data_IF_891599651555
#
_entry.id   IF_891599651555
#
_cell.length_a   1.000
_cell.length_b   1.000
_cell.length_c   1.000
_cell.angle_alpha   90.00
_cell.angle_beta   90.00
_cell.angle_gamma   90.00
#
_symmetry.space_group_name_H-M   'P 1'
#
loop_
_entity.id
_entity.type
_entity.pdbx_description
1 polymer ?
#
# COMPACT_ATOMS: atom_id res chain seq x y z
N UNK A 1 32.44 25.33 -78.26
CA UNK A 1 31.81 26.21 -77.73
C UNK A 1 33.09 27.03 -76.51
N UNK A 2 32.83 27.99 -76.06
CA UNK A 2 33.58 29.04 -75.56
C UNK A 2 33.51 28.68 -74.02
N UNK A 3 35.57 28.72 -73.79
CA UNK A 3 35.13 28.23 -72.38
C UNK A 3 34.09 28.66 -71.36
N UNK A 4 34.02 29.98 -71.29
CA UNK A 4 32.86 30.10 -71.09
C UNK A 4 31.42 30.10 -70.98
N UNK A 5 31.45 29.26 -71.75
CA UNK A 5 30.02 28.92 -71.74
C UNK A 5 29.95 27.44 -71.20
N UNK A 6 31.03 26.30 -70.96
CA UNK A 6 31.22 25.82 -70.71
C UNK A 6 31.56 25.46 -68.68
N UNK A 7 31.68 26.79 -68.44
CA UNK A 7 31.92 27.13 -67.18
C UNK A 7 30.23 27.34 -66.54
N UNK A 8 29.66 27.99 -67.59
CA UNK A 8 28.38 28.38 -67.17
C UNK A 8 27.82 27.17 -67.33
N UNK A 9 27.36 26.39 -68.03
CA UNK A 9 26.86 25.24 -68.34
C UNK A 9 27.45 24.48 -66.73
N UNK A 10 28.13 23.95 -66.22
CA UNK A 10 28.84 23.32 -65.63
C UNK A 10 28.53 23.76 -64.04
N UNK A 11 27.90 25.05 -64.05
CA UNK A 11 27.43 25.29 -62.82
C UNK A 11 26.03 25.41 -62.82
N UNK A 12 25.25 25.47 -63.64
CA UNK A 12 24.07 25.38 -64.07
C UNK A 12 23.54 23.79 -63.37
N UNK A 13 24.33 22.87 -64.06
CA UNK A 13 24.23 21.30 -64.09
C UNK A 13 24.68 20.90 -62.20
N UNK A 14 25.44 21.54 -61.32
CA UNK A 14 26.11 21.43 -60.35
C UNK A 14 24.81 21.93 -59.38
N UNK A 15 24.42 23.53 -59.65
CA UNK A 15 22.72 23.38 -58.72
C UNK A 15 21.65 22.93 -58.96
N UNK A 16 21.51 22.47 -60.33
CA UNK A 16 20.98 21.31 -60.27
C UNK A 16 20.59 19.90 -59.28
N UNK A 17 22.02 19.28 -59.58
CA UNK A 17 21.90 18.08 -58.53
C UNK A 17 22.23 18.65 -57.41
N UNK A 18 21.99 19.87 -57.03
CA UNK A 18 22.84 19.96 -55.60
C UNK A 18 20.80 20.24 -55.09
N UNK A 19 19.92 21.00 -55.72
CA UNK A 19 18.72 21.14 -55.58
C UNK A 19 17.54 19.78 -55.34
N UNK A 20 18.58 18.94 -56.31
CA UNK A 20 17.95 17.62 -56.29
C UNK A 20 18.12 16.66 -54.82
N UNK A 21 19.23 16.60 -54.62
CA UNK A 21 19.80 16.27 -53.53
C UNK A 21 19.35 16.53 -52.38
N UNK A 22 19.22 17.96 -51.88
CA UNK A 22 18.45 18.78 -51.21
C UNK A 22 17.17 18.05 -50.91
N UNK A 23 16.17 18.10 -51.80
CA UNK A 23 15.05 17.89 -52.15
C UNK A 23 14.60 16.59 -51.82
N UNK A 24 15.23 15.23 -52.18
CA UNK A 24 15.54 13.91 -51.44
C UNK A 24 15.70 13.63 -50.12
N UNK A 25 16.37 14.69 -49.52
CA UNK A 25 16.95 14.28 -48.09
C UNK A 25 15.88 15.37 -47.58
N UNK A 26 15.46 16.43 -48.15
CA UNK A 26 14.35 16.89 -47.21
C UNK A 26 13.09 16.10 -47.44
N UNK A 27 12.52 14.88 -47.83
CA UNK A 27 11.53 14.22 -48.54
C UNK A 27 11.64 12.75 -47.62
N UNK A 28 13.11 12.11 -47.61
CA UNK A 28 13.27 11.26 -46.41
C UNK A 28 13.31 11.90 -44.90
N UNK A 29 13.82 12.63 -44.54
CA UNK A 29 13.55 13.01 -43.33
C UNK A 29 11.80 13.69 -42.94
N UNK A 30 11.18 14.31 -43.85
CA UNK A 30 9.85 14.12 -43.82
C UNK A 30 8.88 12.15 -43.67
N UNK A 31 9.29 11.94 -44.56
CA UNK A 31 8.77 10.50 -43.84
C UNK A 31 9.50 9.89 -42.87
N UNK A 32 10.40 9.71 -42.57
CA UNK A 32 11.10 9.24 -41.82
C UNK A 32 10.44 9.91 -40.28
N UNK A 33 10.31 11.61 -39.77
CA UNK A 33 9.83 12.06 -39.12
C UNK A 33 8.51 11.57 -38.76
N UNK A 34 7.45 11.31 -40.13
CA UNK A 34 5.97 10.91 -40.06
C UNK A 34 6.16 9.52 -39.29
N UNK A 35 7.00 8.66 -39.77
CA UNK A 35 6.80 7.31 -39.65
C UNK A 35 7.42 7.13 -37.87
N UNK A 36 8.09 7.72 -37.50
CA UNK A 36 8.34 8.12 -36.14
C UNK A 36 7.46 8.51 -35.25
N UNK A 37 6.51 9.50 -35.87
CA UNK A 37 5.40 10.01 -34.86
C UNK A 37 3.81 8.86 -34.96
N UNK A 38 3.81 8.34 -36.33
CA UNK A 38 3.48 6.92 -36.42
C UNK A 38 3.34 6.06 -35.24
N UNK A 39 4.65 5.44 -34.95
CA UNK A 39 4.79 4.88 -34.20
C UNK A 39 4.98 5.04 -32.70
N UNK A 40 5.15 7.08 -32.18
CA UNK A 40 5.05 6.83 -31.03
C UNK A 40 3.10 6.82 -30.76
N UNK A 41 3.14 7.25 -31.42
CA UNK A 41 1.15 7.29 -31.37
C UNK A 41 0.72 5.96 -31.37
N UNK A 42 0.88 4.75 -31.88
CA UNK A 42 0.96 3.61 -31.67
C UNK A 42 1.30 2.81 -30.26
N UNK A 43 2.51 2.93 -29.95
CA UNK A 43 3.32 3.32 -28.43
C UNK A 43 2.14 3.76 -27.30
N UNK A 44 1.89 4.66 -27.06
CA UNK A 44 1.16 5.27 -26.51
C UNK A 44 -0.31 4.91 -26.15
N UNK A 45 -0.96 4.37 -27.53
CA UNK A 45 -2.22 3.83 -27.57
C UNK A 45 -2.16 2.53 -26.86
N UNK A 46 -1.35 1.78 -26.89
CA UNK A 46 -1.04 0.61 -26.38
C UNK A 46 -0.70 0.73 -24.76
N UNK A 47 -0.15 1.77 -24.48
CA UNK A 47 0.45 1.72 -23.15
C UNK A 47 -0.51 2.26 -22.26
N UNK A 48 -1.49 3.27 -22.95
CA UNK A 48 -3.02 3.23 -22.28
C UNK A 48 -3.64 2.01 -22.03
N UNK A 49 -3.87 1.33 -22.95
CA UNK A 49 -4.43 0.14 -23.04
C UNK A 49 -4.03 -0.62 -21.88
N UNK A 50 -2.62 -0.82 -21.89
CA UNK A 50 -2.30 -1.76 -20.90
C UNK A 50 -2.73 -1.52 -19.02
N UNK A 51 -2.52 0.16 -19.01
CA UNK A 51 -2.84 0.61 -17.67
C UNK A 51 -4.39 0.54 -17.73
N UNK A 52 -5.49 0.94 -18.55
CA UNK A 52 -6.80 0.37 -18.13
C UNK A 52 -6.95 -1.17 -17.89
N UNK A 53 -6.68 -1.91 -18.59
CA UNK A 53 -6.37 -3.99 -18.57
C UNK A 53 -6.32 -3.56 -17.30
N UNK A 54 -4.85 -3.24 -16.45
CA UNK A 54 -4.55 -3.48 -15.40
C UNK A 54 -5.19 -2.78 -13.92
N UNK A 55 -5.78 -1.51 -14.46
CA UNK A 55 -7.12 -1.35 -13.64
C UNK A 55 -8.02 -1.46 -13.51
N UNK A 56 -8.44 -2.77 -14.57
CA UNK A 56 -9.78 -2.94 -14.47
C UNK A 56 -9.61 -4.61 -13.18
N UNK A 57 -8.08 -5.16 -13.75
CA UNK A 57 -7.66 -6.71 -13.08
C UNK A 57 -7.64 -6.04 -11.84
N UNK A 58 -6.91 -4.83 -11.38
CA UNK A 58 -7.06 -4.45 -9.96
C UNK A 58 -8.12 -4.40 -9.15
N UNK A 59 -8.94 -3.55 -10.04
CA UNK A 59 -10.68 -3.71 -9.60
C UNK A 59 -11.61 -4.85 -9.00
N UNK A 60 -11.55 -6.22 -10.58
CA UNK A 60 -11.93 -7.54 -10.13
C UNK A 60 -10.88 -8.00 -9.04
N UNK A 61 -9.25 -8.01 -8.76
CA UNK A 61 -8.46 -8.57 -7.83
C UNK A 61 -9.49 -8.16 -6.12
N UNK A 62 -9.97 -6.51 -5.67
CA UNK A 62 -9.93 -6.11 -5.16
C UNK A 62 -11.52 -6.77 -4.48
N UNK A 63 -12.47 -6.40 -5.66
CA UNK A 63 -13.47 -7.05 -5.88
C UNK A 63 -13.90 -8.66 -5.22
N UNK A 64 -12.72 -9.21 -5.64
CA UNK A 64 -12.85 -10.70 -5.33
C UNK A 64 -12.55 -10.64 -4.15
N UNK A 65 -11.19 -9.64 -2.94
CA UNK A 65 -11.12 -10.01 -2.13
C UNK A 65 -11.68 -9.49 -0.78
N UNK A 66 -12.65 -8.50 -1.24
CA UNK A 66 -14.00 -8.07 -0.62
C UNK A 66 -14.86 -9.46 -1.03
N UNK A 67 -15.01 -9.34 -1.26
CA UNK A 67 -16.27 -10.82 -1.52
C UNK A 67 -16.04 -11.86 -0.89
N UNK A 68 -14.52 -12.39 -1.15
CA UNK A 68 -13.87 -13.01 0.09
C UNK A 68 -13.84 -12.90 1.53
N UNK A 69 -13.83 -11.37 1.90
CA UNK A 69 -13.70 -11.01 3.25
C UNK A 69 -15.16 -11.52 3.74
N UNK A 70 -16.25 -11.10 3.01
CA UNK A 70 -17.48 -10.59 3.11
C UNK A 70 -17.78 -12.20 3.24
N UNK A 71 -17.74 -13.18 2.71
CA UNK A 71 -17.82 -14.91 2.57
C UNK A 71 -17.13 -15.44 4.14
N UNK A 72 -16.00 -14.38 4.13
CA UNK A 72 -15.20 -14.87 5.71
C UNK A 72 -16.04 -14.15 6.99
N UNK A 73 -16.96 -13.06 6.82
CA UNK A 73 -17.64 -12.77 7.52
C UNK A 73 -19.00 -13.79 8.14
N UNK A 74 -19.49 -14.10 7.02
CA UNK A 74 -20.58 -14.88 6.84
C UNK A 74 -20.66 -16.40 7.79
N UNK A 75 -19.34 -16.45 7.84
CA UNK A 75 -18.85 -17.76 8.75
C UNK A 75 -19.00 -17.37 9.91
N UNK A 76 -20.63 -17.92 10.97
CA UNK A 76 -21.02 -17.63 11.87
C UNK A 76 -19.93 -17.88 12.54
N UNK A 77 -19.45 -16.85 13.54
CA UNK A 77 -18.59 -17.20 14.59
C UNK A 77 -18.77 -18.00 15.33
N UNK A 78 -18.26 -18.83 16.46
CA UNK A 78 -18.73 -19.86 17.36
C UNK A 78 -19.40 -18.47 18.46
N UNK A 79 -20.63 -18.67 19.27
CA UNK A 79 -21.05 -17.24 19.81
C UNK A 79 -20.65 -17.45 21.35
N UNK A 80 -19.37 -16.51 21.17
CA UNK A 80 -18.97 -16.68 22.76
C UNK A 80 -20.06 -15.87 23.10
N UNK A 81 -20.07 -16.17 24.40
CA UNK A 81 -21.59 -15.89 25.39
C UNK A 81 -20.61 -14.50 25.99
N UNK A 82 -20.86 -13.13 25.63
CA UNK A 82 -20.45 -11.70 25.76
C UNK A 82 -21.82 -11.24 26.32
N UNK A 83 -21.34 -11.16 27.80
CA UNK A 83 -22.09 -10.30 29.08
C UNK A 83 -22.58 -8.79 28.57
N UNK A 84 -23.16 -8.25 29.26
CA UNK A 84 -23.90 -6.92 28.72
C UNK A 84 -22.78 -6.23 29.20
N UNK A 85 -22.41 -4.75 28.28
CA UNK A 85 -21.08 -4.41 28.56
C UNK A 85 -19.74 -4.46 28.42
N UNK A 86 -19.28 -5.88 28.16
CA UNK A 86 -18.43 -6.85 26.96
C UNK A 86 -18.38 -6.68 25.79
N UNK A 87 -16.99 -6.78 25.42
CA UNK A 87 -17.18 -7.07 23.60
C UNK A 87 -16.53 -8.42 23.36
N UNK A 88 -15.79 -8.51 24.04
CA UNK A 88 -15.22 -9.88 23.75
C UNK A 88 -14.96 -11.21 25.35
N UNK A 89 -14.93 -12.16 25.34
CA UNK A 89 -14.51 -13.34 26.65
C UNK A 89 -12.73 -12.85 26.65
N UNK A 90 -11.96 -11.41 26.28
CA UNK A 90 -10.85 -12.13 26.28
C UNK A 90 -10.71 -10.10 27.18
N UNK A 91 -11.47 -9.40 27.10
CA UNK A 91 -11.79 -8.24 27.34
C UNK A 91 -10.68 -7.83 28.79
N UNK A 92 -10.46 -8.53 29.89
CA UNK A 92 -9.59 -8.52 30.54
C UNK A 92 -8.67 -8.58 30.36
N UNK A 93 -7.80 -9.27 28.99
CA UNK A 93 -6.37 -9.71 28.63
C UNK A 93 -6.26 -8.28 28.16
N UNK A 94 -7.10 -7.58 27.19
CA UNK A 94 -7.08 -6.91 26.34
C UNK A 94 -6.73 -5.33 27.07
N UNK A 95 -7.75 -5.19 28.34
CA UNK A 95 -7.32 -4.01 29.32
C UNK A 95 -5.90 -3.82 29.77
N UNK A 96 -5.74 -5.59 30.73
CA UNK A 96 -4.35 -5.55 31.40
C UNK A 96 -3.18 -5.04 30.13
N UNK A 97 -2.89 -5.44 29.36
CA UNK A 97 -1.72 -5.60 27.99
C UNK A 97 -1.72 -4.42 28.05
N UNK A 98 -2.93 -3.48 27.32
CA UNK A 98 -3.13 -2.48 27.12
C UNK A 98 -2.60 -1.17 28.04
N UNK A 99 -2.96 -1.44 29.07
CA UNK A 99 -2.79 -0.55 30.27
C UNK A 99 -0.79 -0.66 30.59
N UNK A 100 -0.76 -1.60 30.62
CA UNK A 100 0.79 -1.74 30.56
C UNK A 100 1.51 -1.34 29.27
N UNK A 101 0.79 -1.27 28.44
CA UNK A 101 1.69 -0.84 26.99
C UNK A 101 1.31 0.88 26.87
N UNK A 102 0.38 1.50 27.37
CA UNK A 102 -0.14 3.02 27.50
C UNK A 102 -0.77 3.10 26.25
N UNK A 103 -1.42 1.62 25.58
CA UNK A 103 -2.85 1.82 24.33
C UNK A 103 -3.80 1.94 25.07
N UNK A 104 -5.02 2.09 23.88
CA UNK A 104 -6.60 2.30 24.02
C UNK A 104 -6.52 0.74 23.88
N UNK A 105 -7.48 -0.26 25.00
CA UNK A 105 -7.87 -1.34 25.09
C UNK A 105 -8.60 -1.60 24.07
N UNK A 106 -9.44 -0.58 23.76
CA UNK A 106 -10.46 -1.01 22.79
C UNK A 106 -9.94 -0.69 21.24
N UNK A 107 -9.10 -0.25 21.02
CA UNK A 107 -7.39 -0.76 19.77
C UNK A 107 -7.79 -2.16 19.62
N UNK A 108 -6.93 -2.47 20.92
CA UNK A 108 -6.25 -4.36 20.60
C UNK A 108 -6.93 -4.87 20.33
N UNK A 109 -8.50 -4.60 21.25
CA UNK A 109 -9.54 -5.35 20.89
C UNK A 109 -10.36 -5.27 19.54
N UNK A 110 -9.89 -4.24 18.63
CA UNK A 110 -10.69 -3.89 17.33
C UNK A 110 -9.81 -5.05 16.27
N UNK A 111 -8.28 -4.62 16.53
CA UNK A 111 -7.62 -5.41 16.14
C UNK A 111 -7.85 -6.69 15.99
N UNK A 112 -7.75 -7.30 17.08
CA UNK A 112 -7.87 -8.56 17.33
C UNK A 112 -9.13 -9.62 16.74
N UNK A 113 -10.36 -8.83 16.58
CA UNK A 113 -11.37 -8.87 16.05
C UNK A 113 -11.46 -8.51 14.27
N UNK A 114 -10.76 -7.79 14.28
CA UNK A 114 -10.52 -7.74 12.33
C UNK A 114 -9.76 -8.74 12.20
N UNK A 115 -8.76 -8.60 12.76
CA UNK A 115 -7.48 -10.39 12.46
C UNK A 115 -8.36 -11.96 12.28
N UNK A 116 -9.25 -12.12 13.96
CA UNK A 116 -9.47 -13.13 13.58
C UNK A 116 -11.10 -13.66 13.95
N UNK A 117 -11.99 -12.34 14.38
CA UNK A 117 -13.23 -12.26 15.09
C UNK A 117 -12.94 -13.16 16.10
N UNK A 118 -12.52 -12.67 17.44
CA UNK A 118 -12.01 -13.48 18.70
C UNK A 118 -11.77 -14.99 18.68
N UNK A 119 -11.15 -15.44 17.39
CA UNK A 119 -11.16 -16.65 17.33
C UNK A 119 -8.98 -17.42 17.52
N UNK A 120 -8.96 -17.66 18.74
CA UNK A 120 -7.79 -17.89 18.80
C UNK A 120 -7.25 -18.71 18.25
N UNK A 121 -7.92 -20.13 17.99
CA UNK A 121 -7.73 -20.89 16.89
C UNK A 121 -7.02 -20.90 15.59
N UNK A 122 -7.40 -19.62 14.81
CA UNK A 122 -7.37 -19.21 13.76
C UNK A 122 -5.77 -19.55 13.26
N UNK A 123 -5.47 -20.02 12.26
CA UNK A 123 -3.70 -19.68 11.52
C UNK A 123 -4.04 -19.33 9.77
N UNK A 124 -4.00 -18.75 9.20
CA UNK A 124 -4.03 -18.33 7.82
C UNK A 124 -3.05 -18.80 7.13
N UNK A 125 -3.32 -18.89 5.63
CA UNK A 125 -2.59 -19.68 5.07
C UNK A 125 -1.02 -19.15 4.60
N UNK A 126 -0.68 -18.04 5.14
CA UNK A 126 0.24 -17.46 5.10
C UNK A 126 1.29 -17.43 6.74
N UNK A 127 0.04 -18.46 7.26
CA UNK A 127 0.87 -18.86 9.26
C UNK A 127 0.93 -17.69 9.92
N UNK A 128 -0.11 -16.81 9.49
CA UNK A 128 -0.37 -15.75 10.98
C UNK A 128 -0.75 -15.88 11.30
N UNK A 129 -1.52 -16.26 13.09
CA UNK A 129 -1.56 -17.01 13.87
C UNK A 129 -2.28 -16.19 15.08
N UNK A 130 -3.72 -17.19 15.43
CA UNK A 130 -4.02 -16.79 17.04
C UNK A 130 -4.72 -15.21 16.84
N UNK A 131 -5.24 -14.53 17.97
CA UNK A 131 -6.04 -13.85 17.82
C UNK A 131 -5.94 -12.54 17.16
N UNK A 132 -4.57 -12.06 17.36
CA UNK A 132 -3.89 -11.00 16.74
C UNK A 132 -2.95 -11.14 15.08
N UNK A 133 -3.14 -12.34 14.74
CA UNK A 133 -2.72 -12.75 13.54
C UNK A 133 -1.03 -12.28 13.76
N UNK A 134 -0.64 -13.09 14.52
CA UNK A 134 1.08 -12.59 14.33
C UNK A 134 1.84 -13.99 13.30
N UNK A 135 2.65 -12.98 12.36
CA UNK A 135 3.69 -14.21 11.68
C UNK A 135 4.63 -14.69 12.99
N UNK A 136 4.78 -15.97 13.15
CA UNK A 136 5.91 -16.87 14.19
C UNK A 136 6.81 -15.85 14.31
N UNK A 137 7.82 -15.50 13.04
CA UNK A 137 9.47 -14.61 13.55
C UNK A 137 8.61 -13.37 14.12
N UNK A 138 7.66 -12.43 14.00
CA UNK A 138 7.52 -11.02 14.50
C UNK A 138 6.92 -11.45 15.78
N UNK A 139 6.11 -12.33 16.01
CA UNK A 139 5.80 -12.98 17.59
C UNK A 139 7.12 -13.14 18.85
N UNK A 140 7.95 -13.86 18.26
CA UNK A 140 9.14 -14.28 19.02
C UNK A 140 9.93 -13.29 19.40
N UNK A 141 9.79 -12.00 18.70
CA UNK A 141 10.47 -10.73 19.08
C UNK A 141 10.27 -9.97 20.02
N UNK A 142 8.37 -10.24 20.76
CA UNK A 142 7.94 -9.81 21.39
C UNK A 142 7.73 -11.19 22.51
N UNK A 143 8.66 -12.43 22.93
CA UNK A 143 8.47 -13.36 23.58
C UNK A 143 7.69 -14.58 23.42
N UNK A 144 6.97 -14.48 22.61
CA UNK A 144 5.54 -15.30 22.06
C UNK A 144 6.36 -16.46 21.03
N UNK A 145 6.45 -17.87 21.62
CA UNK A 145 6.86 -18.57 20.82
C UNK A 145 5.69 -19.47 19.48
N UNK A 146 6.43 -20.36 19.27
CA UNK A 146 5.24 -20.71 17.99
C UNK A 146 4.32 -21.73 18.36
N UNK A 147 4.83 -22.22 19.79
CA UNK A 147 4.26 -23.03 20.67
C UNK A 147 2.47 -22.54 21.30
N UNK A 148 2.96 -21.24 21.42
CA UNK A 148 1.95 -20.30 22.70
C UNK A 148 1.37 -19.25 21.15
N UNK A 149 1.25 -19.59 20.16
CA UNK A 149 0.76 -18.28 19.00
C UNK A 149 -0.75 -18.26 19.18
N UNK A 150 -1.60 -19.88 19.62
CA UNK A 150 -3.08 -19.99 19.79
C UNK A 150 -3.06 -20.04 21.14
N UNK A 151 -2.41 -19.57 21.93
CA UNK A 151 -2.50 -19.41 23.15
C UNK A 151 -3.02 -17.46 23.73
N UNK A 152 -4.48 -17.86 23.87
CA UNK A 152 -4.87 -16.17 23.96
C UNK A 152 -4.34 -15.00 24.52
N UNK A 153 -3.54 -15.34 25.99
CA UNK A 153 -2.70 -14.17 26.41
C UNK A 153 -1.74 -13.94 26.06
N UNK A 154 -1.16 -15.01 25.22
CA UNK A 154 0.42 -14.74 25.19
C UNK A 154 0.02 -14.06 23.83
N UNK A 155 -0.43 -14.53 23.03
CA UNK A 155 -0.63 -13.99 21.50
C UNK A 155 -1.21 -12.40 21.90
N UNK A 156 -2.52 -11.78 22.33
CA UNK A 156 -2.90 -10.78 23.13
C UNK A 156 -1.40 -9.92 23.88
N UNK A 157 -0.96 -10.59 24.33
CA UNK A 157 0.39 -9.93 24.96
C UNK A 157 1.89 -9.19 24.14
N UNK A 158 1.71 -10.38 22.85
CA UNK A 158 2.61 -10.27 22.24
C UNK A 158 2.17 -8.99 21.16
N UNK A 159 1.19 -9.15 20.43
CA UNK A 159 0.79 -8.22 19.51
C UNK A 159 0.25 -7.19 20.03
N UNK A 160 -0.29 -6.45 21.43
CA UNK A 160 -0.40 -5.75 22.00
C UNK A 160 1.25 -4.47 22.60
N UNK A 161 2.82 -5.60 22.56
CA UNK A 161 3.51 -5.13 22.45
C UNK A 161 4.20 -4.83 21.01
N UNK A 162 3.99 -5.60 20.49
CA UNK A 162 3.67 -4.73 18.87
C UNK A 162 3.29 -3.83 18.90
N UNK A 163 2.34 -3.42 18.67
CA UNK A 163 1.65 -2.05 18.60
C UNK A 163 2.07 -0.88 19.28
N UNK A 164 2.71 -1.16 20.73
CA UNK A 164 3.40 0.27 21.36
C UNK A 164 4.87 0.09 20.74
N UNK A 165 5.72 -0.97 20.29
CA UNK A 165 6.63 -0.77 19.57
C UNK A 165 6.48 0.19 18.50
N UNK A 166 5.59 -0.17 17.55
CA UNK A 166 5.83 0.89 15.92
C UNK A 166 5.62 2.24 16.42
N UNK A 167 4.68 2.49 17.98
CA UNK A 167 4.39 3.66 18.11
C UNK A 167 5.34 4.29 18.40
N UNK A 168 6.23 3.83 19.18
CA UNK A 168 7.34 4.23 19.92
C UNK A 168 8.55 4.49 19.09
N UNK A 169 8.23 3.74 17.65
CA UNK A 169 9.40 4.00 16.53
C UNK A 169 9.07 4.89 15.30
N UNK A 170 7.70 5.24 15.52
CA UNK A 170 6.79 6.52 15.13
C UNK A 170 6.69 7.54 15.29
N UNK A 171 6.91 7.66 16.57
CA UNK A 171 7.17 8.81 17.60
C UNK A 171 8.87 9.55 17.20
N UNK A 172 9.32 8.47 16.90
CA UNK A 172 11.25 9.02 16.80
C UNK A 172 10.98 9.45 15.84
N UNK A 173 10.32 9.37 14.46
CA UNK A 173 10.44 10.02 13.84
C UNK A 173 9.42 11.44 13.24
N UNK A 174 9.01 12.13 14.66
CA UNK A 174 8.31 13.32 14.75
C UNK A 174 6.79 13.09 14.46
N UNK A 175 6.67 11.56 14.17
CA UNK A 175 5.14 11.30 13.55
C UNK A 175 4.31 11.26 14.97
N UNK A 176 3.80 12.59 15.36
CA UNK A 176 2.70 12.32 16.81
C UNK A 176 1.28 12.72 16.29
N UNK A 177 1.06 12.99 15.30
CA UNK A 177 -0.37 13.28 14.67
C UNK A 177 -1.06 12.25 13.86
N UNK A 178 -2.04 12.19 13.21
CA UNK A 178 -2.46 10.97 12.89
C UNK A 178 -1.45 9.01 13.50
N UNK A 179 -1.17 9.48 14.43
CA UNK A 179 -0.20 8.25 14.96
C UNK A 179 -0.84 6.65 15.09
N UNK A 180 -2.55 7.10 15.28
CA UNK A 180 -3.24 5.67 14.94
C UNK A 180 -3.04 5.05 13.88
N UNK A 181 -3.21 5.88 12.75
CA UNK A 181 -3.43 5.89 11.30
C UNK A 181 -2.02 4.52 10.93
N UNK A 182 -1.16 5.41 11.13
CA UNK A 182 0.33 5.14 10.90
C UNK A 182 0.78 3.60 11.12
N UNK A 183 0.66 3.37 12.92
CA UNK A 183 0.60 2.54 13.73
C UNK A 183 -0.28 1.27 12.93
N UNK A 184 -1.80 1.30 12.97
CA UNK A 184 -2.46 0.64 12.19
C UNK A 184 -2.24 -0.11 10.91
N UNK A 185 -1.57 1.00 9.98
CA UNK A 185 -1.06 0.55 8.58
C UNK A 185 1.04 -0.24 8.68
N UNK A 186 1.34 0.30 10.19
CA UNK A 186 3.07 -0.62 10.41
C UNK A 186 2.26 -1.70 11.05
N UNK A 187 1.40 -2.41 11.70
CA UNK A 187 1.08 -3.60 12.05
C UNK A 187 0.41 -4.89 11.11
N UNK A 188 -0.24 -4.27 9.97
CA UNK A 188 -0.76 -4.76 8.99
C UNK A 188 0.33 -4.97 8.17
N UNK A 189 0.78 -4.17 7.52
CA UNK A 189 1.56 -3.67 5.96
C UNK A 189 3.22 -4.25 6.42
N UNK A 190 3.51 -3.90 7.91
CA UNK A 190 4.76 -3.83 8.73
C UNK A 190 5.48 -2.48 7.88
N UNK A 191 6.54 -2.08 9.22
CA UNK A 191 6.88 -0.55 8.96
C UNK A 191 7.95 -0.51 8.21
N UNK A 192 8.23 -1.54 7.29
CA UNK A 192 9.10 -1.08 5.99
C UNK A 192 8.54 -0.81 4.75
N UNK A 193 7.32 -1.07 4.48
CA UNK A 193 6.18 -0.47 3.63
C UNK A 193 5.80 1.16 3.88
N UNK A 194 5.74 0.84 5.57
CA UNK A 194 5.45 2.46 5.96
C UNK A 194 6.64 3.78 5.68
N UNK A 195 7.62 3.21 6.11
CA UNK A 195 8.84 4.00 6.01
C UNK A 195 9.26 4.21 4.55
N UNK A 196 9.17 3.60 3.75
CA UNK A 196 9.04 3.38 2.00
C UNK A 196 8.32 4.56 1.81
N UNK A 197 6.74 4.60 2.50
CA UNK A 197 5.84 5.73 1.85
C UNK A 197 5.89 6.61 2.99
N UNK A 198 6.78 6.97 3.74
CA UNK A 198 7.10 8.39 4.14
C UNK A 198 8.21 9.25 3.39
N UNK A 199 8.87 8.01 2.84
CA UNK A 199 10.49 8.72 2.34
C UNK A 199 10.03 9.53 0.81
N UNK A 200 8.61 8.43 0.01
CA UNK A 200 7.96 9.13 -1.23
C UNK A 200 7.51 10.11 -0.77
N UNK A 201 6.61 10.41 0.12
CA UNK A 201 6.20 11.37 0.35
C UNK A 201 6.86 12.79 0.44
N UNK A 202 7.32 12.72 0.93
CA UNK A 202 8.87 14.18 1.51
C UNK A 202 9.28 14.04 0.05
N UNK A 203 10.04 13.17 -0.96
CA UNK A 203 10.29 12.89 -2.26
C UNK A 203 8.97 13.93 -3.23
N UNK A 204 8.00 12.83 -2.79
CA UNK A 204 6.92 14.12 -3.91
C UNK A 204 6.08 15.35 -3.30
N UNK A 205 6.65 15.86 -2.63
CA UNK A 205 6.26 16.97 -2.04
C UNK A 205 4.96 16.92 -1.06
N UNK A 206 4.80 15.36 -0.70
CA UNK A 206 3.66 15.70 0.17
C UNK A 206 4.23 15.88 1.96
N UNK A 207 3.39 15.90 2.98
CA UNK A 207 3.88 15.88 4.03
C UNK A 207 4.15 14.54 4.61
N UNK A 208 5.33 14.23 5.16
CA UNK A 208 5.54 13.14 5.49
C UNK A 208 5.43 12.68 6.95
N UNK A 209 4.68 13.86 7.91
CA UNK A 209 3.95 12.94 9.37
C UNK A 209 2.32 13.37 8.92
N UNK A 210 1.26 13.45 8.03
CA UNK A 210 0.48 13.17 7.69
C UNK A 210 -0.34 12.14 7.04
N UNK A 211 -1.04 11.43 8.08
CA UNK A 211 -1.34 9.87 6.79
C UNK A 211 -2.49 10.54 5.49
N UNK A 212 -3.32 11.16 6.29
CA UNK A 212 -4.78 11.38 5.21
C UNK A 212 -4.38 12.43 3.81
N UNK A 213 -4.37 11.91 2.67
CA UNK A 213 -4.01 12.74 1.47
C UNK A 213 -2.41 13.32 1.10
N UNK A 214 -1.86 12.14 2.43
CA UNK A 214 -0.30 12.14 1.92
C UNK A 214 0.64 10.95 2.31
N UNK A 215 0.72 10.54 3.05
CA UNK A 215 1.58 8.95 3.31
C UNK A 215 0.53 7.84 3.04
N UNK A 216 -0.68 8.16 3.06
CA UNK A 216 -1.80 7.13 2.44
C UNK A 216 -1.30 7.05 0.57
N UNK A 217 -1.53 8.34 0.29
CA UNK A 217 -1.47 8.14 -1.32
C UNK A 217 -0.23 7.46 -1.57
N UNK A 218 0.51 8.16 -0.93
CA UNK A 218 2.14 7.38 -1.62
C UNK A 218 2.45 5.81 -1.34
N UNK A 219 1.56 4.89 0.21
CA UNK A 219 1.60 4.15 -0.15
C UNK A 219 1.00 3.05 -0.45
N UNK A 220 -0.21 3.65 -1.43
CA UNK A 220 -0.86 3.17 -2.62
C UNK A 220 -0.31 3.52 -3.86
N UNK A 221 0.11 4.87 -4.33
CA UNK A 221 1.22 5.15 -5.38
C UNK A 221 2.23 3.31 -5.17
N UNK A 222 3.09 2.42 -3.95
CA UNK A 222 3.16 0.92 -4.42
C UNK A 222 2.59 0.14 -4.93
N UNK A 223 1.72 0.24 -5.66
CA UNK A 223 1.47 -0.45 -6.24
C UNK A 223 2.04 -0.05 -7.58
N UNK A 224 2.35 1.05 -8.37
CA UNK A 224 2.63 1.22 -9.86
C UNK A 224 4.20 0.75 -9.77
N UNK A 225 4.77 0.17 -10.76
CA UNK A 225 6.32 0.12 -10.98
C UNK A 225 6.90 1.52 -11.19
N UNK A 226 6.44 2.69 -11.36
CA UNK A 226 6.90 3.87 -11.58
C UNK A 226 7.52 4.28 -10.54
N UNK A 227 6.58 3.47 -9.39
CA UNK A 227 6.56 4.67 -7.94
C UNK A 227 7.75 3.29 -6.97
N UNK A 228 7.25 1.82 -7.26
CA UNK A 228 8.15 1.13 -6.48
C UNK A 228 9.61 1.03 -6.78
N UNK A 229 9.56 1.47 -7.99
CA UNK A 229 11.26 1.64 -8.42
C UNK A 229 12.10 2.23 -8.10
N UNK A 230 11.25 3.79 -7.37
CA UNK A 230 12.38 4.61 -7.07
C UNK A 230 13.42 4.58 -6.33
N UNK A 231 14.92 4.91 -6.85
CA UNK A 231 16.01 4.48 -6.17
C UNK A 231 15.64 4.51 -4.75
N UNK A 232 14.93 5.31 -3.74
CA UNK A 232 14.95 5.47 -2.50
C UNK A 232 13.56 4.14 -1.60
N UNK A 233 13.09 3.50 -2.90
CA UNK A 233 12.10 2.50 -2.19
C UNK A 233 12.53 1.10 -2.40
N UNK A 234 12.62 0.57 -0.50
CA UNK A 234 13.51 -0.44 -0.12
C UNK A 234 12.66 -1.72 -0.69
N UNK A 235 11.58 -1.75 0.04
CA UNK A 235 10.47 -3.28 -0.70
C UNK A 235 9.58 -3.01 -1.55
N UNK A 236 10.04 -2.56 -2.47
CA UNK A 236 9.59 -3.04 -3.83
C UNK A 236 7.76 -2.57 -3.94
N UNK A 237 6.91 -3.08 -4.76
CA UNK A 237 5.56 -3.16 -4.88
C UNK A 237 4.93 -3.68 -3.14
N UNK A 238 3.64 -3.11 -3.43
CA UNK A 238 3.13 -3.29 -2.14
C UNK A 238 1.51 -2.85 -2.59
N UNK A 239 0.46 -3.23 -2.09
CA UNK A 239 -1.06 -3.00 -2.05
C UNK A 239 -1.72 -2.06 -0.94
N UNK A 240 -1.52 -0.58 -1.39
CA UNK A 240 -1.45 0.01 0.02
C UNK A 240 -2.73 0.33 -0.18
N UNK A 241 -4.17 0.25 -0.76
CA UNK A 241 -5.44 -0.05 -0.79
C UNK A 241 -6.35 -1.19 0.32
N UNK A 242 -5.17 -2.07 0.13
CA UNK A 242 -5.62 -3.02 1.52
C UNK A 242 -5.55 -2.55 2.67
N UNK A 243 -4.47 -2.00 2.86
CA UNK A 243 -4.19 -1.51 4.34
C UNK A 243 -4.97 -0.39 4.98
N UNK A 244 -5.44 0.96 3.58
CA UNK A 244 -6.36 1.79 4.32
C UNK A 244 -7.39 1.32 4.36
N UNK A 245 -8.14 0.21 3.49
CA UNK A 245 -9.43 -0.16 4.17
C UNK A 245 -9.21 -1.30 5.67
N UNK A 246 -7.87 -1.70 5.96
CA UNK A 246 -7.99 -2.52 6.95
C UNK A 246 -7.98 -1.53 8.37
N UNK A 247 -7.06 -0.04 7.97
CA UNK A 247 -7.04 0.87 9.00
C UNK A 247 -8.65 1.26 9.36
N UNK A 248 -9.58 1.42 8.15
CA UNK A 248 -10.38 2.23 8.23
C UNK A 248 -11.64 0.78 8.63
N UNK A 249 -11.50 -0.47 8.94
CA UNK A 249 -12.64 -1.25 9.88
C UNK A 249 -11.99 -1.20 11.18
N UNK A 250 -10.53 -1.34 11.40
CA UNK A 250 -10.17 -1.18 12.73
C UNK A 250 -10.82 -0.61 13.43
N UNK A 251 -10.95 0.81 13.50
CA UNK A 251 -11.40 2.01 13.77
C UNK A 251 -12.56 1.84 13.86
N UNK A 252 -13.63 1.43 12.77
CA UNK A 252 -14.78 1.66 12.94
C UNK A 252 -15.54 0.63 13.91
N UNK A 253 -14.83 -0.62 14.33
CA UNK A 253 -15.41 -1.27 14.89
C UNK A 253 -14.22 -0.96 16.50
N UNK A 254 -13.41 0.33 16.68
CA UNK A 254 -12.89 0.96 17.98
C UNK A 254 -13.85 1.41 18.60
N UNK A 255 -14.55 2.20 17.67
CA UNK A 255 -15.65 3.36 18.16
C UNK A 255 -16.84 2.79 18.70
N UNK A 256 -17.29 1.23 17.83
CA UNK A 256 -18.29 0.35 18.24
C UNK A 256 -18.31 -0.36 19.81
N UNK A 257 -16.79 -0.81 19.95
CA UNK A 257 -16.77 -1.18 21.26
C UNK A 257 -16.72 -0.02 22.40
N UNK A 258 -16.07 1.33 22.22
CA UNK A 258 -16.15 2.06 23.29
C UNK A 258 -17.49 2.44 23.60
N UNK A 259 -18.53 2.29 22.73
CA UNK A 259 -19.78 2.29 22.54
C UNK A 259 -20.18 1.47 23.80
N UNK A 260 -19.71 0.31 23.41
CA UNK A 260 -20.30 -1.16 23.83
C UNK A 260 -20.12 -1.41 25.36
N UNK A 261 -18.76 -1.18 25.33
CA UNK A 261 -17.88 -1.09 26.69
C UNK A 261 -18.04 0.19 28.14
N UNK A 262 -19.33 0.67 27.36
CA UNK A 262 -19.47 2.21 28.20
C UNK A 262 -18.33 3.53 28.59
N UNK A 263 -17.09 3.11 27.55
CA UNK A 263 -16.41 4.45 27.89
C UNK A 263 -16.87 5.16 26.74
N UNK A 264 -17.69 5.49 26.10
CA UNK A 264 -17.80 6.82 25.75
C UNK A 264 -19.39 7.02 26.84
N UNK A 265 -19.55 8.21 27.41
CA UNK A 265 -20.92 8.93 27.93
C UNK A 265 -21.46 9.37 26.25
N UNK A 266 -22.82 9.14 26.01
CA UNK A 266 -23.44 9.51 25.35
C UNK A 266 -23.10 11.41 25.60
#
# INVERSE_FOLDING_TARGET
MTRTAYIRLTAIIATIVFIVVIGVCVLDFFVITNHAKAVQQEADSVSQESIEINDSLQNVIVAAEIKKARQYKERKPKKYLVKEGQVSPFDSLFKHYAKEAGIDWTLVAAVSYVESRFRPEIVSKSGASGLMQLMPRTAANYGCRDSMLLDPEENIKAGTALLADIERRLRKKNIDHDLVYFTLAGFHAGLGHIYDAITMSDSLGYNPTLWHDNVEVCLQLKADPEYYNLPFVRLGRFNGKVTSAYIKEVLDYQVAFKKASGDVKM
#
